data_IF_097352489626
#
_entry.id   IF_097352489626
#
_cell.length_a   1.000
_cell.length_b   1.000
_cell.length_c   1.000
_cell.angle_alpha   90.00
_cell.angle_beta   90.00
_cell.angle_gamma   90.00
#
_symmetry.space_group_name_H-M   'P 1'
#
loop_
_entity.id
_entity.type
_entity.pdbx_description
1 polymer ?
#
# COMPACT_ATOMS: atom_id res chain seq x y z
N UNK A 1 -53.18 -13.17 -2.34
CA UNK A 1 -52.10 -12.77 -2.33
C UNK A 1 -51.93 -11.69 -3.20
N UNK A 2 -51.91 -10.75 -2.07
CA UNK A 2 -51.96 -8.87 -2.86
C UNK A 2 -50.42 -8.91 -3.05
N UNK A 3 -49.65 -8.99 -4.20
CA UNK A 3 -48.89 -8.34 -4.59
C UNK A 3 -48.24 -7.01 -4.43
N UNK A 4 -47.49 -6.48 -3.07
CA UNK A 4 -46.82 -5.73 -3.04
C UNK A 4 -46.53 -4.65 -4.31
N UNK A 5 -46.24 -3.61 -4.64
CA UNK A 5 -45.87 -2.96 -5.80
C UNK A 5 -44.80 -2.20 -4.77
N UNK A 6 -43.44 -2.09 -4.94
CA UNK A 6 -42.87 -1.07 -3.95
C UNK A 6 -42.26 -0.07 -5.12
N UNK A 7 -43.23 0.59 -5.54
CA UNK A 7 -42.97 2.11 -5.79
C UNK A 7 -41.59 2.51 -5.23
N UNK A 8 -40.50 2.79 -6.42
CA UNK A 8 -39.29 3.38 -5.82
C UNK A 8 -39.77 4.79 -5.59
N UNK A 9 -39.31 5.51 -4.58
CA UNK A 9 -39.20 7.03 -4.50
C UNK A 9 -38.22 7.54 -4.81
N UNK A 10 -38.91 8.19 -6.25
CA UNK A 10 -38.18 8.88 -7.09
C UNK A 10 -38.08 10.05 -6.02
N UNK A 11 -37.26 10.92 -5.66
CA UNK A 11 -36.85 11.91 -4.91
C UNK A 11 -36.50 12.57 -6.35
N UNK A 12 -37.05 13.98 -6.45
CA UNK A 12 -36.10 14.35 -7.60
C UNK A 12 -34.71 14.80 -7.35
N UNK A 13 -34.04 14.73 -7.64
CA UNK A 13 -32.57 14.58 -7.83
C UNK A 13 -32.32 16.30 -7.72
N UNK A 14 -31.60 17.21 -6.58
CA UNK A 14 -31.24 18.44 -6.16
C UNK A 14 -30.45 18.68 -7.59
N UNK A 15 -30.81 19.89 -7.82
CA UNK A 15 -29.82 20.61 -9.14
C UNK A 15 -28.47 20.36 -9.17
N UNK A 16 -28.11 20.27 -7.92
CA UNK A 16 -26.33 20.34 -7.47
C UNK A 16 -26.17 18.57 -8.09
N UNK A 17 -26.86 17.66 -7.78
CA UNK A 17 -27.01 16.23 -8.45
C UNK A 17 -26.96 16.07 -9.30
N UNK A 18 -27.96 16.72 -10.38
CA UNK A 18 -27.83 16.79 -11.59
C UNK A 18 -26.74 17.04 -12.16
N UNK A 19 -26.08 18.13 -11.98
CA UNK A 19 -24.83 18.75 -12.23
C UNK A 19 -23.82 17.70 -12.04
N UNK A 20 -23.64 17.86 -11.15
CA UNK A 20 -22.97 16.44 -10.67
C UNK A 20 -22.28 15.33 -11.69
N UNK A 21 -24.07 14.74 -11.46
CA UNK A 21 -24.14 13.13 -12.40
C UNK A 21 -23.82 13.97 -14.10
N UNK A 22 -24.20 14.94 -14.29
CA UNK A 22 -23.72 15.40 -15.83
C UNK A 22 -22.07 15.60 -15.94
N UNK A 23 -21.68 16.69 -14.89
CA UNK A 23 -19.92 16.49 -14.60
C UNK A 23 -19.41 15.22 -14.57
N UNK A 24 -19.62 14.32 -13.99
CA UNK A 24 -18.87 12.86 -14.05
C UNK A 24 -19.17 12.09 -15.33
N UNK A 25 -20.74 12.20 -16.21
CA UNK A 25 -20.32 11.81 -17.76
C UNK A 25 -19.49 12.32 -18.33
N UNK A 26 -19.11 13.59 -18.15
CA UNK A 26 -18.51 14.69 -19.09
C UNK A 26 -17.17 13.83 -18.88
N UNK A 27 -16.66 13.96 -17.96
CA UNK A 27 -15.24 13.50 -17.23
C UNK A 27 -14.89 12.36 -17.57
N UNK A 28 -15.84 11.02 -17.51
CA UNK A 28 -15.22 10.15 -18.39
C UNK A 28 -15.59 9.64 -19.91
N UNK A 29 -16.33 10.79 -20.52
CA UNK A 29 -16.33 10.69 -21.96
C UNK A 29 -14.65 12.01 -22.40
N UNK A 30 -14.58 12.58 -21.81
CA UNK A 30 -13.42 13.48 -21.82
C UNK A 30 -12.00 12.42 -21.94
N UNK A 31 -11.92 11.82 -20.79
CA UNK A 31 -11.01 10.26 -20.49
C UNK A 31 -10.89 9.53 -21.99
N UNK A 32 -12.02 8.95 -22.35
CA UNK A 32 -12.10 8.28 -23.52
C UNK A 32 -11.44 8.81 -24.81
N UNK A 33 -12.05 10.07 -25.30
CA UNK A 33 -11.88 10.90 -26.15
C UNK A 33 -10.37 11.37 -25.83
N UNK A 34 -9.60 11.10 -24.72
CA UNK A 34 -8.34 11.92 -24.54
C UNK A 34 -7.45 11.06 -24.89
N UNK A 35 -8.22 9.47 -24.45
CA UNK A 35 -7.43 7.75 -25.06
C UNK A 35 -7.17 8.19 -26.58
N UNK A 36 -8.39 8.44 -27.34
CA UNK A 36 -8.38 8.20 -28.71
C UNK A 36 -7.40 9.24 -29.26
N UNK A 37 -7.37 10.17 -29.06
CA UNK A 37 -7.00 11.55 -29.91
C UNK A 37 -5.48 11.54 -29.49
N UNK A 38 -4.62 11.17 -28.13
CA UNK A 38 -2.91 10.94 -27.93
C UNK A 38 -3.05 9.24 -27.68
N UNK A 39 -2.88 8.23 -28.03
CA UNK A 39 -2.49 7.11 -27.97
C UNK A 39 -1.43 6.97 -27.23
N UNK A 40 -1.26 5.69 -26.45
CA UNK A 40 -0.24 5.26 -26.07
C UNK A 40 1.19 4.79 -26.65
N UNK A 41 2.20 5.58 -26.52
CA UNK A 41 3.39 5.13 -27.71
C UNK A 41 4.05 4.19 -26.46
N UNK A 42 4.00 2.74 -26.68
CA UNK A 42 4.63 1.10 -25.96
C UNK A 42 6.01 1.90 -25.60
N UNK A 43 6.96 2.14 -26.65
CA UNK A 43 7.84 2.48 -26.17
C UNK A 43 8.81 3.01 -25.76
N UNK A 44 7.89 4.59 -25.95
CA UNK A 44 8.15 5.84 -24.75
C UNK A 44 7.71 5.21 -23.36
N UNK A 45 6.42 4.15 -22.82
CA UNK A 45 6.03 4.34 -21.94
C UNK A 45 6.97 3.19 -21.48
N UNK A 46 7.64 2.27 -22.13
CA UNK A 46 8.53 1.28 -21.82
C UNK A 46 9.44 2.20 -21.10
N UNK A 47 9.85 3.05 -22.03
CA UNK A 47 11.48 4.43 -21.56
C UNK A 47 11.09 4.96 -20.14
N UNK A 48 10.26 5.47 -20.24
CA UNK A 48 9.40 6.14 -18.90
C UNK A 48 9.62 5.40 -17.78
N UNK A 49 8.84 4.40 -17.71
CA UNK A 49 9.26 2.89 -16.72
C UNK A 49 10.52 2.29 -16.06
N UNK A 50 11.44 2.45 -17.14
CA UNK A 50 12.62 1.78 -17.46
C UNK A 50 13.44 3.22 -16.64
N UNK A 51 13.54 4.69 -17.13
CA UNK A 51 13.85 5.75 -16.00
C UNK A 51 13.67 5.61 -14.79
N UNK A 52 12.10 5.30 -14.30
CA UNK A 52 11.75 5.46 -13.06
C UNK A 52 12.32 4.66 -12.26
N UNK A 53 12.30 3.23 -12.62
CA UNK A 53 12.89 2.09 -11.99
C UNK A 53 14.15 2.13 -11.73
N UNK A 54 14.88 3.14 -11.84
CA UNK A 54 16.31 3.25 -11.85
C UNK A 54 16.49 4.91 -10.27
N UNK A 55 15.86 5.22 -10.56
CA UNK A 55 15.48 6.13 -9.22
C UNK A 55 15.40 5.36 -8.01
N UNK A 56 16.68 5.86 -7.22
CA UNK A 56 16.73 4.86 -5.79
C UNK A 56 15.33 5.03 -5.05
N UNK A 57 14.81 6.14 -5.01
CA UNK A 57 13.80 6.31 -3.96
C UNK A 57 12.27 5.59 -4.33
N UNK A 58 12.20 5.28 -6.13
CA UNK A 58 11.27 4.40 -6.76
C UNK A 58 11.36 2.86 -6.48
N UNK A 59 12.49 2.58 -6.77
CA UNK A 59 13.56 1.23 -6.25
C UNK A 59 12.91 0.87 -5.62
N UNK A 60 13.23 1.54 -4.21
CA UNK A 60 13.23 1.72 -2.30
C UNK A 60 11.70 1.23 -2.07
N UNK A 61 10.63 1.89 -2.66
CA UNK A 61 9.02 2.02 -2.42
C UNK A 61 8.74 0.75 -3.28
N UNK A 62 9.20 0.04 -4.00
CA UNK A 62 8.62 -0.76 -5.26
C UNK A 62 8.14 -2.04 -4.85
N UNK A 63 8.17 -2.73 -3.43
CA UNK A 63 8.42 -4.16 -3.24
C UNK A 63 7.76 -3.58 -1.67
N UNK A 64 6.75 -4.48 -1.21
CA UNK A 64 6.94 -4.68 -0.12
C UNK A 64 6.98 -5.99 0.33
N UNK A 65 7.80 -6.32 1.59
CA UNK A 65 7.91 -7.53 2.08
C UNK A 65 8.19 -8.12 3.25
N UNK A 66 7.05 -8.55 3.92
CA UNK A 66 6.84 -9.15 5.57
C UNK A 66 6.75 -10.84 5.28
N UNK A 67 6.84 -11.01 6.93
CA UNK A 67 6.66 -12.31 7.01
C UNK A 67 5.59 -12.98 8.13
N UNK A 68 4.94 -13.65 7.56
CA UNK A 68 3.53 -14.50 7.44
C UNK A 68 3.55 -15.59 7.96
N UNK A 69 3.42 -16.54 9.27
CA UNK A 69 3.53 -17.79 9.44
C UNK A 69 5.27 -18.32 9.55
N UNK A 70 5.85 -17.83 9.38
CA UNK A 70 7.33 -17.82 8.87
C UNK A 70 7.93 -17.58 7.62
N UNK A 71 7.10 -17.34 6.87
CA UNK A 71 7.38 -17.44 5.43
C UNK A 71 7.45 -16.08 4.91
N UNK A 72 8.45 -15.41 3.70
CA UNK A 72 8.30 -14.28 3.52
C UNK A 72 7.46 -14.23 2.21
N UNK A 73 6.38 -12.87 2.50
CA UNK A 73 5.56 -12.55 1.38
C UNK A 73 5.81 -11.75 0.93
N UNK A 74 6.48 -11.49 -0.43
CA UNK A 74 6.48 -10.44 -1.32
C UNK A 74 5.97 -9.47 -2.31
N UNK A 75 6.11 -8.41 -2.77
CA UNK A 75 5.25 -8.67 -4.30
C UNK A 75 5.31 -6.84 -4.41
N UNK A 76 4.81 -6.26 -5.29
CA UNK A 76 5.09 -5.20 -6.14
C UNK A 76 4.24 -4.09 -5.24
N UNK A 77 4.26 -2.36 -4.63
CA UNK A 77 3.91 -2.01 -3.86
C UNK A 77 3.11 -1.32 -4.88
N UNK A 78 1.35 -0.50 -4.02
CA UNK A 78 0.94 0.16 -4.47
C UNK A 78 1.93 1.71 -5.39
N UNK A 79 2.70 1.83 -4.42
CA UNK A 79 3.11 3.11 -4.96
C UNK A 79 3.81 2.69 -6.20
N UNK A 80 4.17 1.17 -6.30
CA UNK A 80 4.91 0.87 -7.82
C UNK A 80 3.87 0.42 -8.92
N UNK A 81 2.70 0.15 -8.73
CA UNK A 81 1.57 -0.02 -9.54
C UNK A 81 1.08 1.72 -9.70
N UNK A 82 1.32 2.35 -9.19
CA UNK A 82 0.80 4.00 -9.66
C UNK A 82 2.02 4.15 -10.13
N UNK A 83 3.04 4.26 -10.27
CA UNK A 83 4.22 4.40 -11.03
C UNK A 83 3.98 3.95 -12.71
N UNK A 84 3.96 2.65 -12.47
CA UNK A 84 3.85 2.14 -13.70
C UNK A 84 2.20 2.45 -14.55
N UNK A 85 1.46 2.44 -13.60
CA UNK A 85 0.02 3.52 -14.69
C UNK A 85 0.46 4.71 -15.00
N UNK A 86 0.75 5.27 -14.38
CA UNK A 86 1.17 6.71 -14.43
C UNK A 86 1.93 6.66 -15.81
N UNK A 87 3.72 5.63 -16.09
CA UNK A 87 4.22 5.56 -16.92
C UNK A 87 3.38 4.90 -18.21
N UNK A 88 2.66 4.02 -18.14
CA UNK A 88 1.82 3.62 -19.16
C UNK A 88 1.22 4.14 -19.65
N UNK A 89 0.63 5.10 -18.96
CA UNK A 89 -0.31 6.34 -19.28
C UNK A 89 -2.21 5.67 -19.81
N UNK A 90 -3.33 6.51 -20.09
CA UNK A 90 -4.49 6.76 -20.44
C UNK A 90 -4.76 5.81 -19.13
N UNK A 91 -4.52 5.18 -17.93
CA UNK A 91 -5.35 4.07 -17.04
C UNK A 91 -5.86 5.17 -16.49
N UNK A 92 -7.20 4.85 -16.51
CA UNK A 92 -8.20 5.57 -15.01
C UNK A 92 -8.26 4.34 -13.83
N UNK A 93 -8.13 4.94 -12.87
CA UNK A 93 -8.08 4.24 -11.64
C UNK A 93 -8.36 4.81 -10.32
N UNK A 94 -8.77 4.06 -8.89
CA UNK A 94 -9.03 5.25 -8.09
C UNK A 94 -9.54 3.79 -7.01
N UNK A 95 -10.52 4.56 -5.95
CA UNK A 95 -10.83 3.72 -4.88
C UNK A 95 -12.32 4.65 -4.47
N UNK A 96 -13.35 4.49 -4.41
CA UNK A 96 -14.65 5.17 -3.84
C UNK A 96 -15.60 4.96 -2.44
N UNK A 97 -15.30 5.05 -1.62
CA UNK A 97 -16.82 4.67 -0.57
C UNK A 97 -17.85 4.92 -1.88
N UNK A 98 -18.45 3.23 -1.38
CA UNK A 98 -19.86 3.67 -1.54
C UNK A 98 -21.27 3.63 -0.76
N UNK A 99 -20.89 2.70 0.88
CA UNK A 99 -21.55 3.16 1.41
C UNK A 99 -20.72 3.17 3.40
N UNK A 100 -21.49 3.62 3.74
CA UNK A 100 -20.82 3.70 5.57
C UNK A 100 -22.10 3.02 6.12
N UNK A 101 -22.07 2.04 6.82
CA UNK A 101 -23.11 1.58 7.64
C UNK A 101 -22.53 2.21 9.43
N UNK A 102 -23.22 3.25 9.45
CA UNK A 102 -22.97 3.99 11.02
C UNK A 102 -22.72 3.01 12.30
N UNK A 103 -23.79 1.90 12.39
CA UNK A 103 -24.00 1.28 13.30
C UNK A 103 -23.02 -0.19 13.58
N UNK A 104 -22.85 -0.44 12.21
CA UNK A 104 -21.67 -1.95 12.16
C UNK A 104 -20.55 -1.38 12.49
N UNK A 105 -20.43 -0.15 11.72
CA UNK A 105 -18.88 0.52 11.17
C UNK A 105 -18.52 0.27 10.34
N UNK A 106 -19.34 -0.41 9.34
CA UNK A 106 -18.85 -0.79 8.30
C UNK A 106 -18.79 -0.12 6.92
N UNK A 107 -17.71 -0.38 6.34
CA UNK A 107 -17.44 0.97 4.73
C UNK A 107 -17.52 -0.30 3.60
N UNK A 108 -18.61 0.13 2.23
CA UNK A 108 -18.09 -0.70 1.52
C UNK A 108 -17.62 0.08 0.40
N UNK A 109 -16.54 -0.47 0.27
CA UNK A 109 -15.46 0.22 -0.65
C UNK A 109 -14.94 -0.60 -1.93
N UNK A 110 -15.33 0.40 -3.14
CA UNK A 110 -14.60 -0.14 -4.52
C UNK A 110 -13.59 0.32 -4.81
N UNK A 111 -12.93 -0.54 -5.44
CA UNK A 111 -11.47 0.10 -6.56
C UNK A 111 -11.75 -0.47 -7.49
N UNK A 112 -11.36 0.50 -8.27
CA UNK A 112 -11.05 0.00 -10.49
C UNK A 112 -9.80 0.40 -10.45
N UNK A 113 -9.40 -0.06 -11.87
CA UNK A 113 -8.92 0.73 -12.88
C UNK A 113 -9.34 0.09 -14.23
N UNK A 114 -8.82 0.67 -15.17
CA UNK A 114 -9.18 1.10 -16.70
C UNK A 114 -8.47 1.31 -17.30
N UNK A 115 -8.01 0.78 -18.41
CA UNK A 115 -7.17 0.34 -19.55
C UNK A 115 -7.98 1.50 -20.67
N UNK A 116 -7.65 2.84 -20.85
CA UNK A 116 -8.92 3.57 -21.39
C UNK A 116 -9.01 3.30 -23.34
N UNK A 117 -7.37 2.40 -24.08
CA UNK A 117 -7.42 2.41 -24.80
C UNK A 117 -7.89 0.73 -25.34
N UNK A 118 -7.82 0.05 -24.12
CA UNK A 118 -7.68 -1.35 -24.51
C UNK A 118 -9.45 -1.48 -24.27
N UNK A 119 -9.90 -0.86 -23.06
CA UNK A 119 -11.31 -0.99 -22.54
C UNK A 119 -11.05 -2.05 -21.70
N UNK A 120 -9.94 -2.58 -21.12
CA UNK A 120 -9.80 -3.47 -20.03
C UNK A 120 -9.84 -3.15 -18.84
N UNK A 121 -10.40 -3.86 -18.08
CA UNK A 121 -11.20 -3.08 -16.87
C UNK A 121 -10.98 -4.31 -15.40
N UNK A 122 -10.60 -3.54 -14.25
CA UNK A 122 -10.56 -4.88 -13.45
C UNK A 122 -11.13 -4.04 -12.34
N UNK A 123 -12.11 -4.59 -11.46
CA UNK A 123 -12.75 -3.71 -10.36
C UNK A 123 -13.16 -4.77 -9.19
N UNK A 124 -13.16 -4.50 -7.87
CA UNK A 124 -13.48 -4.90 -6.87
C UNK A 124 -14.06 -4.36 -6.01
N UNK A 125 -15.36 -5.03 -5.24
CA UNK A 125 -15.88 -4.19 -4.26
C UNK A 125 -15.65 -5.02 -2.72
N UNK A 126 -15.23 -4.42 -1.89
CA UNK A 126 -14.95 -5.09 -0.48
C UNK A 126 -16.10 -4.68 0.46
N UNK A 127 -16.24 -4.90 1.65
CA UNK A 127 -16.71 -4.68 2.96
C UNK A 127 -15.61 -4.40 3.97
N UNK A 128 -15.07 -3.43 4.48
CA UNK A 128 -14.41 -3.47 5.28
C UNK A 128 -14.77 -3.31 6.74
N UNK A 129 -14.58 -3.65 7.90
CA UNK A 129 -15.09 -3.27 8.93
C UNK A 129 -14.73 -2.40 9.93
N UNK A 130 -15.11 -1.98 10.48
CA UNK A 130 -14.50 -0.40 11.73
C UNK A 130 -13.63 -1.56 13.04
N UNK A 131 -12.91 -2.39 11.89
CA UNK A 131 -11.68 -3.60 13.25
C UNK A 131 -10.55 -3.74 12.10
N UNK A 132 -9.63 -3.24 13.18
CA UNK A 132 -8.00 -3.68 12.58
C UNK A 132 -7.90 -5.02 12.62
N UNK A 133 -7.77 -5.07 11.02
CA UNK A 133 -7.12 -6.43 10.08
C UNK A 133 -6.28 -7.39 10.50
N UNK A 134 -5.30 -6.85 11.14
CA UNK A 134 -3.73 -7.24 11.87
C UNK A 134 -3.93 -7.57 13.49
N UNK A 135 -4.84 -6.52 14.31
CA UNK A 135 -5.02 -7.09 15.98
C UNK A 135 -6.57 -7.78 15.81
N UNK A 136 -7.55 -7.65 15.08
CA UNK A 136 -9.01 -8.16 15.08
C UNK A 136 -9.44 -7.10 16.50
N UNK A 137 -8.71 -5.97 16.72
CA UNK A 137 -9.55 -4.94 17.75
C UNK A 137 -10.78 -4.27 16.89
N UNK A 138 -11.61 -3.88 17.50
CA UNK A 138 -11.99 -2.65 17.26
C UNK A 138 -11.26 -1.40 17.20
N UNK A 139 -11.92 -0.46 16.14
CA UNK A 139 -10.99 0.64 16.16
C UNK A 139 -11.70 2.05 17.02
N UNK A 140 -11.26 2.81 17.87
CA UNK A 140 -12.33 3.62 18.94
C UNK A 140 -11.84 4.43 18.30
N UNK A 141 -11.01 5.37 17.06
CA UNK A 141 -11.58 6.52 16.23
C UNK A 141 -11.88 6.40 14.63
N UNK A 142 -12.41 7.70 14.61
CA UNK A 142 -13.42 7.87 13.50
C UNK A 142 -11.71 7.29 12.55
N UNK A 143 -10.75 8.16 12.76
CA UNK A 143 -9.39 8.78 12.52
C UNK A 143 -8.59 7.08 11.86
N UNK A 144 -8.72 6.16 12.63
CA UNK A 144 -8.37 4.64 12.87
C UNK A 144 -9.09 4.28 11.71
N UNK A 145 -10.13 4.53 11.53
CA UNK A 145 -11.35 3.51 11.04
C UNK A 145 -10.99 3.73 9.41
N UNK A 146 -11.15 5.15 9.25
CA UNK A 146 -10.49 5.56 7.95
C UNK A 146 -9.04 5.18 7.27
N UNK A 147 -8.18 5.52 8.30
CA UNK A 147 -6.72 4.71 7.98
C UNK A 147 -7.16 3.34 7.15
N UNK A 148 -7.36 2.57 8.29
CA UNK A 148 -7.98 0.94 7.90
C UNK A 148 -8.31 1.04 6.49
N UNK A 149 -9.58 1.81 6.46
CA UNK A 149 -10.46 1.64 5.13
C UNK A 149 -9.87 2.11 3.77
N UNK A 150 -8.81 3.33 4.24
CA UNK A 150 -7.59 3.55 3.05
C UNK A 150 -6.50 2.81 2.71
N UNK A 151 -5.89 1.83 3.94
CA UNK A 151 -4.74 0.64 3.58
C UNK A 151 -5.77 -0.25 2.91
N UNK A 152 -6.76 -0.79 3.41
CA UNK A 152 -7.50 -2.14 2.59
C UNK A 152 -7.87 -1.55 0.94
N UNK A 153 -8.11 -0.62 1.09
CA UNK A 153 -8.50 0.28 -0.50
C UNK A 153 -7.35 0.49 -1.41
N UNK A 154 -6.28 0.66 -1.16
CA UNK A 154 -4.88 0.68 -1.46
C UNK A 154 -3.96 -0.64 -2.17
N UNK A 155 -4.40 -1.77 -0.92
CA UNK A 155 -4.17 -3.38 -1.55
C UNK A 155 -5.00 -3.47 -2.68
N UNK A 156 -6.14 -3.47 -2.67
CA UNK A 156 -7.28 -3.53 -3.79
C UNK A 156 -6.54 -2.54 -5.18
N UNK A 157 -6.82 -1.84 -4.63
CA UNK A 157 -6.43 -0.91 -6.35
C UNK A 157 -5.24 -1.22 -6.41
N UNK A 158 -4.52 -1.63 -6.09
CA UNK A 158 -3.02 -2.19 -6.49
C UNK A 158 -3.04 -3.72 -7.33
N UNK A 159 -3.75 -4.07 -6.83
CA UNK A 159 -4.26 -5.46 -7.79
C UNK A 159 -5.38 -5.24 -9.07
N UNK A 160 -6.24 -4.03 -8.81
CA UNK A 160 -6.78 -3.90 -10.18
C UNK A 160 -5.76 -3.35 -11.17
N UNK A 161 -4.81 -2.05 -10.69
CA UNK A 161 -3.81 -1.42 -11.14
C UNK A 161 -3.02 -2.84 -12.46
N UNK A 162 -2.58 -3.54 -11.15
CA UNK A 162 -1.64 -4.45 -12.10
C UNK A 162 -2.24 -5.75 -12.67
N UNK A 163 -3.59 -5.60 -12.67
CA UNK A 163 -4.58 -6.71 -13.59
C UNK A 163 -4.67 -6.02 -15.17
N UNK A 164 -4.86 -4.92 -15.39
CA UNK A 164 -4.90 -3.81 -16.21
C UNK A 164 -3.69 -3.68 -17.52
N UNK A 165 -2.75 -3.86 -16.92
CA UNK A 165 -1.20 -3.72 -17.22
C UNK A 165 -0.25 -4.85 -18.00
N UNK A 166 0.15 -5.05 -19.24
CA UNK A 166 0.44 -5.93 -19.65
C UNK A 166 1.76 -7.04 -18.45
N UNK A 167 1.77 -7.70 -18.34
CA UNK A 167 2.81 -9.11 -16.95
C UNK A 167 4.19 -8.73 -17.75
N UNK A 168 4.74 -8.65 -18.85
CA UNK A 168 6.02 -8.32 -19.04
C UNK A 168 6.68 -7.24 -18.62
N UNK A 169 5.48 -6.07 -18.96
CA UNK A 169 6.18 -5.08 -18.37
C UNK A 169 6.41 -4.46 -17.03
N UNK A 170 5.37 -5.02 -16.21
CA UNK A 170 5.49 -5.03 -14.41
C UNK A 170 6.86 -6.32 -14.28
N UNK A 171 6.76 -7.41 -14.69
CA UNK A 171 8.37 -8.18 -14.51
C UNK A 171 9.60 -7.52 -14.58
N UNK A 172 9.71 -6.79 -15.84
CA UNK A 172 10.83 -5.89 -16.11
C UNK A 172 11.06 -4.86 -15.59
N UNK A 173 10.34 -4.17 -14.85
CA UNK A 173 10.21 -2.90 -13.45
C UNK A 173 10.47 -3.79 -12.69
N UNK A 174 10.00 -4.79 -12.00
CA UNK A 174 10.43 -5.34 -10.24
C UNK A 174 11.99 -5.70 -10.85
N UNK A 175 12.14 -6.10 -11.79
CA UNK A 175 13.71 -6.56 -12.05
C UNK A 175 14.75 -5.26 -12.20
N UNK A 176 14.17 -4.34 -12.40
CA UNK A 176 14.61 -3.10 -12.44
C UNK A 176 15.09 -2.81 -11.25
N UNK A 177 13.89 -2.65 -10.65
CA UNK A 177 13.95 -1.61 -9.52
C UNK A 177 14.79 -2.95 -8.35
N UNK A 178 14.44 -4.26 -8.53
CA UNK A 178 15.76 -4.89 -7.84
C UNK A 178 17.38 -4.69 -8.25
N UNK A 179 17.47 -4.42 -9.45
CA UNK A 179 18.82 -4.20 -9.84
C UNK A 179 19.24 -2.83 -9.39
N UNK A 180 18.47 -2.13 -9.29
CA UNK A 180 18.65 -0.29 -8.87
C UNK A 180 18.94 -0.64 -7.45
N UNK A 181 18.43 -1.61 -6.28
CA UNK A 181 18.66 -1.85 -5.18
C UNK A 181 19.70 -2.32 -4.66
N UNK A 182 19.97 -2.80 -5.81
CA UNK A 182 21.56 -3.78 -5.38
C UNK A 182 22.77 -3.19 -5.89
N UNK A 183 22.94 -2.01 -6.52
CA UNK A 183 23.66 -1.09 -7.51
C UNK A 183 23.94 -0.24 -5.84
N UNK A 184 25.37 -0.53 -5.21
CA UNK A 184 25.13 0.98 -4.54
C UNK A 184 25.22 2.52 -5.00
N UNK A 185 24.48 3.12 -4.46
CA UNK A 185 24.06 4.46 -4.96
C UNK A 185 25.45 4.84 -5.65
N UNK A 186 25.14 5.41 -6.82
CA UNK A 186 26.20 6.38 -7.48
C UNK A 186 25.94 7.40 -6.83
N UNK A 187 26.94 7.99 -6.10
CA UNK A 187 26.97 9.44 -5.67
C UNK A 187 26.86 10.19 -6.35
N UNK A 188 25.76 10.69 -6.72
CA UNK A 188 25.65 12.02 -7.15
C UNK A 188 26.44 13.26 -6.38
N UNK A 189 26.21 14.31 -6.60
CA UNK A 189 26.85 15.05 -6.27
C UNK A 189 26.22 15.36 -4.67
N UNK A 190 27.23 15.30 -3.81
CA UNK A 190 26.60 14.80 -2.06
C UNK A 190 26.07 16.07 -1.77
N UNK A 191 24.28 15.91 -1.11
CA UNK A 191 24.07 16.22 0.00
C UNK A 191 25.36 15.04 1.10
N UNK A 192 26.11 15.97 1.89
CA UNK A 192 26.61 15.06 2.77
C UNK A 192 26.27 13.66 3.54
N UNK A 193 26.80 12.49 2.83
CA UNK A 193 25.96 11.51 3.50
C UNK A 193 25.93 11.52 4.45
N UNK A 194 24.76 11.38 5.04
CA UNK A 194 24.44 11.39 6.91
C UNK A 194 25.06 10.06 7.38
N UNK A 195 26.30 10.72 8.23
CA UNK A 195 26.68 9.30 8.72
C UNK A 195 26.06 7.88 9.14
N UNK A 196 26.47 6.65 9.04
CA UNK A 196 25.53 6.05 9.29
C UNK A 196 25.31 5.63 10.32
N UNK A 197 25.80 6.54 11.79
CA UNK A 197 25.72 6.49 12.88
C UNK A 197 24.35 6.92 13.16
N UNK A 198 24.60 8.34 12.54
CA UNK A 198 22.89 9.21 12.30
C UNK A 198 21.74 8.65 11.62
N UNK A 199 21.89 7.93 10.63
CA UNK A 199 20.49 7.51 10.21
C UNK A 199 20.19 5.77 10.84
N UNK A 200 21.23 5.32 11.71
CA UNK A 200 20.48 4.14 12.91
C UNK A 200 19.90 4.74 13.70
N UNK A 201 20.14 5.54 14.12
CA UNK A 201 19.63 6.57 15.25
C UNK A 201 18.08 7.46 14.61
N UNK A 202 17.85 7.85 13.78
CA UNK A 202 16.73 8.15 13.06
C UNK A 202 16.15 7.08 13.18
N UNK A 203 16.54 5.79 12.46
CA UNK A 203 15.93 4.59 12.17
C UNK A 203 15.30 4.23 13.85
N UNK A 204 15.82 3.88 14.61
CA UNK A 204 15.09 3.06 16.16
C UNK A 204 14.37 4.78 16.81
N UNK A 205 14.39 5.61 16.19
CA UNK A 205 13.52 6.82 16.32
C UNK A 205 12.19 6.85 15.85
N UNK A 206 12.34 6.31 14.71
CA UNK A 206 10.98 6.14 14.27
C UNK A 206 10.43 4.97 14.13
N UNK A 207 10.91 4.06 14.94
CA UNK A 207 10.67 2.36 14.95
C UNK A 207 9.68 2.59 16.38
N UNK A 208 10.72 3.30 16.99
CA UNK A 208 9.98 3.52 18.67
C UNK A 208 8.75 4.40 18.71
N UNK A 209 8.22 5.30 17.96
CA UNK A 209 7.16 5.86 17.30
C UNK A 209 5.97 4.80 17.13
N UNK A 210 6.66 3.84 16.27
CA UNK A 210 5.20 2.53 15.77
C UNK A 210 5.39 1.66 16.97
N UNK A 211 5.77 1.96 18.22
CA UNK A 211 5.81 0.97 19.58
C UNK A 211 6.66 -0.25 19.27
N UNK A 212 7.78 -0.39 18.55
CA UNK A 212 9.10 -1.41 18.20
C UNK A 212 9.99 -0.24 19.24
N UNK A 213 10.50 -1.07 20.32
CA UNK A 213 12.02 -0.59 21.21
C UNK A 213 13.17 -1.34 20.42
N UNK A 214 14.25 -0.40 20.58
CA UNK A 214 15.55 -0.53 20.48
C UNK A 214 15.90 -2.40 20.87
N UNK A 215 15.32 -3.00 21.88
CA UNK A 215 15.68 -4.44 21.95
C UNK A 215 15.16 -4.97 21.43
N UNK A 216 13.98 -5.02 20.67
CA UNK A 216 13.49 -5.67 19.11
C UNK A 216 14.43 -5.58 18.02
N UNK A 217 14.88 -4.39 17.87
CA UNK A 217 15.52 -4.41 16.24
C UNK A 217 16.76 -5.00 16.87
N UNK A 218 17.95 -4.83 18.07
CA UNK A 218 19.02 -5.94 18.29
C UNK A 218 18.66 -7.13 18.11
N UNK A 219 17.62 -7.62 18.95
CA UNK A 219 17.39 -9.39 18.77
C UNK A 219 17.75 -9.82 17.15
N UNK A 220 17.50 -8.66 16.30
CA UNK A 220 16.90 -9.11 14.43
C UNK A 220 18.31 -8.83 14.00
N UNK A 221 18.51 -7.47 14.46
CA UNK A 221 19.55 -7.08 13.25
C UNK A 221 20.80 -7.01 14.34
N UNK A 222 21.47 -7.37 15.07
CA UNK A 222 22.61 -7.46 16.22
C UNK A 222 22.39 -6.31 16.77
N UNK A 223 23.94 -5.78 17.63
CA UNK A 223 23.81 -4.48 18.23
C UNK A 223 24.33 -3.24 17.08
N UNK A 224 23.86 -2.03 17.81
CA UNK A 224 23.82 -0.72 16.68
C UNK A 224 25.18 -0.53 15.90
N UNK A 225 26.10 -1.01 17.04
CA UNK A 225 27.37 -0.39 16.12
C UNK A 225 27.92 -1.67 15.37
N UNK A 226 27.54 -3.00 15.21
CA UNK A 226 27.44 -3.37 13.89
C UNK A 226 26.61 -3.43 12.79
N UNK A 227 25.56 -2.55 12.62
CA UNK A 227 24.93 -2.44 11.29
C UNK A 227 25.39 -1.67 10.25
N UNK A 228 24.95 -2.41 9.58
CA UNK A 228 25.57 -1.36 8.35
C UNK A 228 24.48 -1.00 6.77
N UNK A 229 25.06 -0.49 5.64
CA UNK A 229 24.24 -0.32 4.81
C UNK A 229 23.09 -0.98 4.25
N UNK A 230 23.35 -2.14 4.68
CA UNK A 230 22.33 -3.50 4.06
C UNK A 230 20.81 -3.54 5.53
N UNK A 231 21.92 -3.37 6.46
CA UNK A 231 20.59 -3.35 7.41
C UNK A 231 20.05 -1.82 7.51
N UNK A 232 20.44 -0.89 7.41
CA UNK A 232 19.32 0.45 7.26
C UNK A 232 18.55 -0.10 5.78
N UNK A 233 18.85 -0.40 4.82
CA UNK A 233 18.09 -1.22 4.08
C UNK A 233 17.21 -1.96 3.92
N UNK A 234 17.39 -2.78 5.26
CA UNK A 234 16.59 -3.73 5.46
C UNK A 234 15.28 -2.84 6.45
N UNK A 235 15.84 -2.31 7.06
CA UNK A 235 15.19 -1.55 8.31
C UNK A 235 14.03 -0.99 7.35
N UNK A 236 14.28 0.12 6.05
CA UNK A 236 13.75 0.81 5.46
C UNK A 236 12.80 -0.45 4.83
N UNK A 237 12.83 -0.94 4.30
CA UNK A 237 12.01 -1.97 3.96
C UNK A 237 11.10 -2.71 5.01
N UNK A 238 11.59 -3.18 6.33
CA UNK A 238 10.52 -3.16 7.12
C UNK A 238 9.56 -2.28 7.73
N UNK A 239 9.94 -1.08 7.45
CA UNK A 239 9.14 0.33 7.43
C UNK A 239 8.11 0.70 6.46
N UNK A 240 8.44 0.08 5.51
CA UNK A 240 7.71 0.36 3.88
C UNK A 240 6.94 -0.92 4.50
N UNK A 241 6.67 -2.25 4.90
CA UNK A 241 5.79 -3.15 5.57
C UNK A 241 4.88 -2.58 5.90
N UNK A 242 5.43 -1.95 7.37
CA UNK A 242 4.54 -1.66 8.75
C UNK A 242 3.53 -0.89 8.36
N UNK A 243 4.41 0.38 7.00
CA UNK A 243 3.13 1.47 6.56
C UNK A 243 2.22 0.65 5.37
N UNK A 244 2.37 -0.53 5.14
CA UNK A 244 1.52 -1.60 4.15
C UNK A 244 0.59 -2.63 5.24
N UNK A 245 0.38 -2.36 6.15
CA UNK A 245 -0.41 -3.55 7.35
C UNK A 245 0.62 -4.81 7.74
N UNK A 246 1.95 -5.11 8.03
CA UNK A 246 2.70 -5.82 8.11
C UNK A 246 2.56 -5.61 9.91
N UNK A 247 2.08 -6.73 10.29
CA UNK A 247 2.09 -6.55 11.86
C UNK A 247 3.26 -6.54 12.76
N UNK A 248 3.20 -5.51 13.41
CA UNK A 248 4.81 -5.47 14.13
C UNK A 248 5.09 -6.69 14.91
N UNK A 249 4.11 -7.56 15.39
CA UNK A 249 4.66 -8.56 16.29
C UNK A 249 5.32 -9.67 15.36
N UNK A 250 4.54 -9.59 14.15
CA UNK A 250 5.48 -10.84 13.10
C UNK A 250 6.70 -10.32 12.22
N UNK A 251 7.19 -9.05 12.60
CA UNK A 251 8.27 -8.53 12.14
C UNK A 251 9.24 -7.95 13.34
N UNK A 252 9.18 -8.36 14.37
CA UNK A 252 9.71 -7.42 15.51
C UNK A 252 8.86 -8.24 16.56
N UNK A 253 8.96 -9.25 16.99
CA UNK A 253 8.25 -10.16 17.88
C UNK A 253 8.77 -9.63 19.92
N UNK A 254 7.94 -9.44 20.70
CA UNK A 254 8.18 -9.12 22.00
C UNK A 254 9.82 -9.73 22.30
N UNK A 255 10.99 -9.67 22.94
CA UNK A 255 12.11 -9.79 23.74
C UNK A 255 11.26 -10.48 24.86
N UNK A 256 11.82 -11.53 24.94
CA UNK A 256 11.52 -12.26 26.59
C UNK A 256 12.46 -12.04 27.02
N UNK A 257 12.19 -11.11 28.27
CA UNK A 257 13.03 -11.23 29.27
C UNK A 257 12.87 -12.18 30.85
N UNK A 258 14.32 -12.37 31.39
CA UNK A 258 14.47 -13.47 31.90
C UNK A 258 13.32 -12.81 33.18
N UNK A 259 12.93 -11.81 33.65
CA UNK A 259 12.05 -11.92 34.32
C UNK A 259 10.55 -12.33 34.25
N UNK A 260 9.82 -12.05 32.46
CA UNK A 260 8.72 -12.45 32.29
C UNK A 260 8.79 -14.10 32.28
N UNK A 261 9.67 -14.81 32.02
CA UNK A 261 9.32 -16.30 32.51
C UNK A 261 9.12 -16.75 33.74
N UNK A 262 9.51 -15.82 35.29
CA UNK A 262 9.71 -16.42 36.30
C UNK A 262 8.14 -15.61 35.86
N UNK A 263 7.46 -14.43 35.50
CA UNK A 263 6.09 -14.90 36.22
C UNK A 263 4.92 -15.54 35.31
N UNK A 264 5.24 -16.23 34.30
CA UNK A 264 4.56 -17.26 33.86
C UNK A 264 4.76 -18.81 34.67
N UNK A 265 5.79 -19.13 35.76
CA UNK A 265 5.94 -20.46 36.35
C UNK A 265 4.82 -19.66 37.22
N UNK A 266 3.98 -18.44 37.85
CA UNK A 266 3.58 -17.99 39.53
C UNK A 266 2.37 -18.27 39.15
N UNK A 267 2.19 -18.27 37.66
CA UNK A 267 0.63 -17.92 36.94
C UNK A 267 0.09 -19.04 36.59
N UNK A 268 0.89 -20.34 36.45
CA UNK A 268 0.68 -21.62 36.30
C UNK A 268 -0.31 -21.46 34.48
N UNK A 269 -0.26 -20.84 34.62
CA UNK A 269 -0.54 -20.88 32.49
C UNK A 269 0.45 -21.13 31.15
N UNK A 270 0.47 -22.61 31.20
CA UNK A 270 1.32 -23.25 30.49
C UNK A 270 0.23 -23.92 29.27
N UNK A 271 0.21 -23.48 28.32
CA UNK A 271 -0.17 -23.76 27.43
C UNK A 271 0.45 -24.25 25.99
#
# INVERSE_FOLDING_TARGET
MTRTTITPIQGAASQATVVEQSRAVAEVLAAYQRAITSPRDEAHAYDRMRNACRTPDVADAAQYSYRRSGQAVTGPSIRLAETLAGCWGNIDYGTRELSRDEFTGTSELLAWATDLETNTRSSQTIVVPARSISTGKDLDSWRDERENTSNVGSRILRECILRVLPRGYIAEAIALCDETRRKPAAVGPAKAAVPLAERAKVAISTYADRGIDEARLIAKHGPVADWTEATISQLRADLNALSNDADPADLYPAVRTAESVDADWLTGEVS
#
